data_IF_679464626360
#
_entry.id   IF_679464626360
#
_cell.length_a   1.000
_cell.length_b   1.000
_cell.length_c   1.000
_cell.angle_alpha   90.00
_cell.angle_beta   90.00
_cell.angle_gamma   90.00
#
_symmetry.space_group_name_H-M   'P 1'
#
loop_
_entity.id
_entity.type
_entity.pdbx_description
1 polymer ?
#
# COMPACT_ATOMS: atom_id res chain seq x y z
N UNK A 1 -41.96 42.00 27.95
CA UNK A 1 -40.71 41.70 27.15
C UNK A 1 -40.97 40.28 26.74
N UNK A 2 -41.42 40.00 25.34
CA UNK A 2 -41.30 38.66 24.40
C UNK A 2 -40.67 38.64 23.68
N UNK A 3 -39.56 37.83 23.57
CA UNK A 3 -38.76 37.45 23.08
C UNK A 3 -39.29 36.26 21.76
N UNK A 4 -38.93 36.21 20.68
CA UNK A 4 -39.27 35.72 19.37
C UNK A 4 -38.47 34.64 18.84
N UNK A 5 -38.71 33.39 18.53
CA UNK A 5 -37.22 32.64 18.18
C UNK A 5 -36.83 32.96 16.36
N UNK A 6 -35.96 33.09 15.85
CA UNK A 6 -35.18 33.54 14.83
C UNK A 6 -35.37 31.55 14.04
N UNK A 7 -36.44 31.89 12.76
CA UNK A 7 -36.64 31.04 11.75
C UNK A 7 -35.51 30.44 10.91
N UNK A 8 -35.29 29.38 11.11
CA UNK A 8 -33.95 28.80 10.01
C UNK A 8 -34.51 28.84 8.38
N UNK A 9 -33.13 29.16 7.57
CA UNK A 9 -33.91 29.46 5.99
C UNK A 9 -33.98 27.95 5.53
N UNK A 10 -33.98 27.79 4.45
CA UNK A 10 -34.30 26.59 3.89
C UNK A 10 -32.92 26.01 2.77
N UNK A 11 -32.14 24.89 3.26
CA UNK A 11 -31.60 24.37 1.81
C UNK A 11 -31.89 24.09 1.08
N UNK A 12 -31.55 24.85 -0.03
CA UNK A 12 -31.65 24.48 -1.93
C UNK A 12 -31.30 23.16 -2.23
N UNK A 13 -32.37 22.93 -2.54
CA UNK A 13 -32.49 20.97 -3.25
C UNK A 13 -31.23 21.04 -4.41
N UNK A 14 -30.30 20.58 -4.02
CA UNK A 14 -29.62 20.04 -5.88
C UNK A 14 -30.76 19.26 -6.49
N UNK A 15 -30.71 19.51 -8.08
CA UNK A 15 -31.56 19.04 -9.13
C UNK A 15 -30.99 17.78 -8.91
N UNK A 16 -31.62 16.70 -9.18
CA UNK A 16 -31.73 14.99 -9.24
C UNK A 16 -30.91 14.24 -10.22
N UNK A 17 -30.07 15.11 -10.93
CA UNK A 17 -29.84 14.83 -12.64
C UNK A 17 -28.13 15.61 -12.53
N UNK A 18 -27.69 15.92 -11.51
CA UNK A 18 -26.30 16.63 -11.24
C UNK A 18 -26.01 15.42 -11.23
N UNK A 19 -24.53 15.41 -12.08
CA UNK A 19 -23.27 14.92 -12.11
C UNK A 19 -22.52 14.44 -10.80
N UNK A 20 -22.83 13.46 -10.40
CA UNK A 20 -21.90 13.79 -8.72
C UNK A 20 -20.57 13.97 -9.10
N UNK A 21 -20.32 14.93 -7.70
CA UNK A 21 -19.02 15.88 -7.77
C UNK A 21 -18.08 14.86 -7.22
N UNK A 22 -17.35 14.82 -8.13
CA UNK A 22 -15.70 13.89 -8.40
C UNK A 22 -14.90 13.79 -6.46
N UNK A 23 -15.94 14.67 -5.32
CA UNK A 23 -14.84 14.76 -4.80
C UNK A 23 -15.25 13.13 -3.63
N UNK A 24 -16.43 12.69 -4.45
CA UNK A 24 -16.33 11.02 -3.16
C UNK A 24 -14.87 9.67 -3.70
N UNK A 25 -13.75 10.96 -4.29
CA UNK A 25 -12.59 9.53 -4.00
C UNK A 25 -12.42 9.71 -2.70
N UNK A 26 -12.35 8.15 -2.32
CA UNK A 26 -11.95 8.14 -0.76
C UNK A 26 -10.26 8.90 -0.47
N UNK A 27 -10.58 9.51 0.52
CA UNK A 27 -9.14 10.30 0.71
C UNK A 27 -8.60 9.44 1.51
N UNK A 28 -7.15 9.44 0.94
CA UNK A 28 -6.60 8.89 1.91
C UNK A 28 -6.48 8.67 3.30
N UNK A 29 -6.54 7.93 3.76
CA UNK A 29 -6.71 7.95 5.48
C UNK A 29 -5.52 9.29 6.23
N UNK A 30 -6.15 9.82 7.26
CA UNK A 30 -5.02 10.14 7.67
C UNK A 30 -3.59 9.60 8.69
N UNK A 31 -3.72 8.61 8.44
CA UNK A 31 -2.71 7.14 9.26
C UNK A 31 -1.90 7.04 8.39
N UNK A 32 -2.13 7.13 6.41
CA UNK A 32 -0.91 6.67 5.19
C UNK A 32 -0.94 8.20 5.30
N UNK A 33 -1.04 9.40 5.47
CA UNK A 33 -0.37 10.34 5.29
C UNK A 33 0.68 10.82 6.09
N UNK A 34 0.27 9.73 7.93
CA UNK A 34 1.69 9.92 8.90
C UNK A 34 2.45 9.35 8.54
N UNK A 35 1.99 8.13 8.26
CA UNK A 35 3.31 7.08 7.90
C UNK A 35 3.92 7.54 6.30
N UNK A 36 3.79 8.41 5.60
CA UNK A 36 4.70 8.48 4.42
C UNK A 36 5.29 10.09 5.02
N UNK A 37 5.03 10.49 5.99
CA UNK A 37 5.57 12.00 6.59
C UNK A 37 6.50 10.64 7.58
N UNK A 38 6.61 9.79 8.15
CA UNK A 38 7.70 9.30 8.98
C UNK A 38 8.38 8.63 8.05
N UNK A 39 8.63 8.68 6.68
CA UNK A 39 8.84 7.20 6.06
C UNK A 39 8.79 6.02 5.38
N UNK A 40 7.71 5.84 6.13
CA UNK A 40 6.48 4.53 5.43
C UNK A 40 5.50 4.72 4.97
N UNK A 41 5.03 3.69 3.40
CA UNK A 41 3.65 3.62 3.14
C UNK A 41 3.45 2.72 3.09
N UNK A 42 1.88 3.25 3.32
CA UNK A 42 0.65 2.32 3.76
C UNK A 42 0.20 1.65 2.76
N UNK A 43 0.06 0.19 2.51
CA UNK A 43 -0.40 -0.68 1.21
C UNK A 43 -1.57 -1.37 1.27
N UNK A 44 -2.99 -0.75 1.27
CA UNK A 44 -3.70 -1.95 1.21
C UNK A 44 -4.06 -3.07 0.10
N UNK A 45 -3.84 -4.07 0.58
CA UNK A 45 -3.97 -5.19 -0.84
C UNK A 45 -5.46 -5.93 -0.82
N UNK A 46 -5.39 -6.58 -2.49
CA UNK A 46 -7.29 -7.01 -2.27
C UNK A 46 -7.61 -8.04 -1.62
N UNK A 47 -6.98 -8.47 -0.29
CA UNK A 47 -7.03 -9.63 0.43
C UNK A 47 -7.77 -8.71 1.60
N UNK A 48 -7.62 -7.51 2.19
CA UNK A 48 -8.25 -6.60 2.98
C UNK A 48 -6.99 -6.78 3.80
N UNK A 49 -5.86 -6.56 3.65
CA UNK A 49 -4.41 -6.72 4.76
C UNK A 49 -4.24 -5.09 3.86
N UNK A 50 -3.75 -4.55 5.52
CA UNK A 50 -3.82 -2.61 5.45
C UNK A 50 -1.62 -3.10 5.82
N UNK A 51 -0.83 -3.23 4.92
CA UNK A 51 0.80 -3.62 5.44
C UNK A 51 1.71 -1.79 5.55
N UNK A 52 2.48 -1.93 6.37
CA UNK A 52 3.35 -0.86 6.64
C UNK A 52 4.54 -1.04 5.67
N UNK A 53 5.15 -0.47 4.84
CA UNK A 53 6.49 -0.67 4.00
C UNK A 53 7.14 0.55 4.51
N UNK A 54 8.29 0.05 4.57
CA UNK A 54 9.24 1.14 5.18
C UNK A 54 10.00 1.73 4.10
N UNK A 55 10.42 3.20 3.94
CA UNK A 55 10.65 4.01 2.92
C UNK A 55 11.98 4.47 2.74
N UNK A 56 12.91 5.19 2.07
CA UNK A 56 14.25 5.61 2.10
C UNK A 56 15.33 5.36 3.03
N UNK A 57 15.14 6.44 4.13
CA UNK A 57 16.32 6.12 5.34
C UNK A 57 15.67 4.87 6.50
N UNK A 58 14.21 4.28 6.35
CA UNK A 58 14.17 3.58 7.50
C UNK A 58 14.03 1.87 6.81
N UNK A 59 14.70 1.84 5.25
CA UNK A 59 14.71 0.58 4.88
C UNK A 59 15.81 -0.37 5.46
N UNK A 60 15.08 -1.66 6.09
CA UNK A 60 16.13 -2.60 6.50
C UNK A 60 17.37 -2.79 5.83
N UNK A 61 17.91 -2.40 6.34
CA UNK A 61 19.93 -2.96 5.54
C UNK A 61 19.39 -4.04 4.61
N UNK A 62 19.05 -5.16 5.66
CA UNK A 62 18.59 -6.56 4.75
C UNK A 62 18.24 -6.65 3.71
N UNK A 63 17.22 -5.71 2.87
CA UNK A 63 16.52 -5.10 1.94
C UNK A 63 17.91 -4.64 1.03
N UNK A 64 18.93 -3.83 1.16
CA UNK A 64 20.01 -3.65 0.03
C UNK A 64 21.10 -4.66 0.05
N UNK A 65 21.02 -5.65 1.04
CA UNK A 65 21.81 -7.00 0.52
C UNK A 65 21.05 -7.74 -0.07
N UNK A 66 20.14 -7.74 -0.18
CA UNK A 66 19.28 -8.80 -1.31
C UNK A 66 19.36 -8.02 -2.17
N UNK A 67 19.07 -7.03 -2.87
CA UNK A 67 18.90 -6.10 -3.49
C UNK A 67 20.61 -5.71 -4.60
N UNK A 68 21.49 -5.87 -3.37
CA UNK A 68 22.98 -5.66 -3.98
C UNK A 68 23.63 -6.89 -4.28
N UNK A 69 22.76 -8.05 -3.86
CA UNK A 69 23.60 -9.13 -3.59
C UNK A 69 23.37 -9.75 -5.70
N UNK A 70 24.62 -10.06 -6.05
CA UNK A 70 24.25 -10.46 -7.60
C UNK A 70 23.25 -12.13 -7.50
N UNK A 71 22.05 -11.02 -8.42
CA UNK A 71 21.61 -12.46 -9.08
C UNK A 71 21.93 -13.58 -9.65
N UNK A 72 21.83 -15.44 -9.10
CA UNK A 72 22.75 -15.99 -9.75
C UNK A 72 22.37 -16.13 -11.61
N UNK A 73 22.98 -16.21 -12.24
CA UNK A 73 22.62 -16.26 -13.49
C UNK A 73 22.88 -17.79 -14.03
N UNK A 74 20.96 -18.13 -14.20
CA UNK A 74 21.33 -19.45 -14.82
C UNK A 74 21.30 -18.84 -16.32
N UNK A 75 21.40 -20.34 -17.57
CA UNK A 75 21.60 -20.54 -18.54
C UNK A 75 19.83 -20.54 -19.06
N UNK A 76 19.05 -21.25 -18.53
CA UNK A 76 17.79 -21.57 -18.43
C UNK A 76 17.10 -20.10 -18.21
N UNK A 77 16.17 -19.60 -18.74
CA UNK A 77 15.32 -18.59 -18.94
C UNK A 77 13.79 -18.85 -17.79
N UNK A 78 13.67 -19.99 -17.33
CA UNK A 78 13.10 -20.49 -16.80
C UNK A 78 13.36 -20.46 -15.28
N UNK A 79 14.32 -21.55 -15.29
CA UNK A 79 15.21 -21.41 -14.04
C UNK A 79 15.87 -19.92 -13.41
N UNK A 80 15.82 -18.67 -14.15
CA UNK A 80 16.62 -17.51 -13.88
C UNK A 80 15.74 -16.73 -13.60
N UNK A 81 13.94 -16.81 -14.24
CA UNK A 81 12.76 -16.38 -13.74
C UNK A 81 12.35 -17.04 -12.14
N UNK A 82 12.50 -18.00 -12.00
CA UNK A 82 12.49 -18.92 -10.47
C UNK A 82 13.33 -18.19 -9.13
N UNK A 83 14.81 -18.06 -10.01
CA UNK A 83 15.62 -16.88 -8.94
C UNK A 83 15.36 -15.79 -8.79
N UNK A 84 14.70 -15.01 -9.99
CA UNK A 84 14.32 -13.86 -9.58
C UNK A 84 12.96 -13.72 -8.69
N UNK A 85 12.27 -14.77 -8.55
CA UNK A 85 11.03 -14.59 -7.76
C UNK A 85 11.32 -15.04 -6.82
N UNK A 86 12.24 -15.93 -6.30
CA UNK A 86 12.70 -16.08 -5.08
C UNK A 86 13.01 -15.15 -4.22
N UNK A 87 14.09 -13.89 -5.15
CA UNK A 87 14.78 -12.92 -4.31
C UNK A 87 13.88 -11.74 -4.21
N UNK A 88 12.73 -11.59 -5.13
CA UNK A 88 11.63 -10.69 -5.24
C UNK A 88 10.89 -11.13 -3.46
N UNK A 89 10.64 -12.55 -3.42
CA UNK A 89 9.76 -12.87 -2.24
C UNK A 89 10.85 -12.40 -0.64
N UNK A 90 12.18 -12.85 -1.44
CA UNK A 90 13.07 -12.51 -0.05
C UNK A 90 13.10 -10.96 0.07
N UNK A 91 12.94 -10.07 -0.97
CA UNK A 91 12.84 -8.76 -0.74
C UNK A 91 11.54 -8.25 0.41
N UNK A 92 10.29 -8.88 0.14
CA UNK A 92 9.29 -8.56 0.46
C UNK A 92 8.92 -8.73 1.58
N UNK A 93 9.83 -10.15 2.54
CA UNK A 93 9.54 -10.50 3.32
C UNK A 93 10.93 -9.50 4.24
N UNK A 94 11.82 -9.61 4.08
CA UNK A 94 12.97 -8.22 4.72
C UNK A 94 12.27 -7.05 4.71
N UNK A 95 11.55 -6.56 4.36
CA UNK A 95 10.97 -5.18 3.68
C UNK A 95 9.21 -5.07 4.85
N UNK A 96 8.41 -6.45 5.13
CA UNK A 96 7.57 -6.14 6.03
C UNK A 96 7.88 -6.81 7.18
N UNK A 97 8.90 -7.30 7.39
CA UNK A 97 9.33 -8.27 8.84
C UNK A 97 8.36 -9.65 9.03
N UNK A 98 8.74 -9.72 10.28
CA UNK A 98 7.75 -11.34 10.42
C UNK A 98 6.74 -10.75 11.18
N UNK A 99 6.31 -10.17 11.66
CA UNK A 99 5.04 -9.34 12.08
C UNK A 99 4.39 -9.09 10.94
N UNK A 100 4.32 -8.25 10.18
CA UNK A 100 3.72 -8.00 8.85
C UNK A 100 3.67 -9.37 7.92
N UNK A 101 4.67 -10.23 7.94
CA UNK A 101 4.73 -10.86 6.82
C UNK A 101 3.39 -11.96 7.54
N UNK A 102 3.22 -12.55 8.76
CA UNK A 102 2.55 -13.47 9.14
C UNK A 102 1.38 -12.72 9.06
N UNK A 103 0.81 -11.52 9.15
CA UNK A 103 -0.57 -11.43 9.37
C UNK A 103 -0.74 -11.12 7.75
N UNK A 104 -0.05 -11.13 6.47
CA UNK A 104 -0.43 -11.22 5.62
C UNK A 104 -0.41 -12.51 5.12
N UNK A 105 0.50 -13.64 5.65
CA UNK A 105 0.01 -15.09 5.07
C UNK A 105 -0.97 -15.42 5.94
N UNK A 106 -1.31 -15.23 7.50
CA UNK A 106 -2.75 -15.37 7.99
C UNK A 106 -3.99 -14.90 7.33
N UNK A 107 -3.76 -14.05 6.32
CA UNK A 107 -5.04 -14.07 5.22
C UNK A 107 -5.34 -14.70 4.60
N UNK A 108 -4.10 -15.61 4.50
CA UNK A 108 -4.71 -16.38 2.58
C UNK A 108 -4.52 -15.86 1.39
N UNK A 109 -3.17 -14.89 1.07
CA UNK A 109 -2.93 -14.16 0.17
C UNK A 109 -3.02 -15.17 -1.35
N UNK A 110 -3.64 -15.12 -2.38
CA UNK A 110 -3.29 -15.18 -3.70
C UNK A 110 -2.25 -15.37 -4.00
N UNK A 111 -1.59 -15.79 -5.19
CA UNK A 111 -0.73 -14.97 -5.96
C UNK A 111 -0.57 -14.08 -6.79
N UNK A 112 -2.23 -13.83 -6.81
CA UNK A 112 -2.71 -12.20 -7.42
C UNK A 112 -1.98 -11.16 -6.11
N UNK A 113 -2.55 -11.36 -5.06
CA UNK A 113 -1.98 -10.90 -4.04
C UNK A 113 -0.82 -10.52 -3.67
N UNK A 114 0.10 -11.36 -3.97
CA UNK A 114 1.64 -11.25 -4.39
C UNK A 114 1.82 -10.13 -5.24
N UNK A 115 1.71 -10.79 -5.97
CA UNK A 115 2.06 -9.57 -7.33
C UNK A 115 1.74 -8.32 -7.03
N UNK A 116 0.67 -8.19 -6.73
CA UNK A 116 -0.26 -6.75 -5.89
C UNK A 116 0.83 -5.81 -5.47
N UNK A 117 0.97 -6.72 -3.99
CA UNK A 117 2.02 -6.48 -2.89
C UNK A 117 3.76 -5.92 -3.69
N UNK A 118 3.77 -6.71 -4.72
CA UNK A 118 5.51 -6.31 -5.16
C UNK A 118 5.21 -5.23 -6.27
N UNK A 119 4.12 -4.99 -6.84
CA UNK A 119 3.98 -3.74 -7.79
C UNK A 119 4.05 -2.44 -6.86
N UNK A 120 3.19 -2.52 -5.93
CA UNK A 120 3.21 -1.88 -5.32
C UNK A 120 4.34 -0.98 -4.18
N UNK A 121 4.85 -1.98 -3.97
CA UNK A 121 6.39 -1.95 -3.31
C UNK A 121 7.09 -1.35 -4.14
N UNK A 122 7.39 -2.18 -5.44
CA UNK A 122 8.16 -1.47 -6.36
C UNK A 122 8.17 0.05 -7.21
N UNK A 123 6.55 0.78 -7.04
CA UNK A 123 6.26 1.71 -7.54
C UNK A 123 6.40 2.48 -6.10
N UNK A 124 6.61 2.33 -4.98
CA UNK A 124 6.98 2.99 -3.79
C UNK A 124 8.52 3.34 -3.57
N UNK A 125 9.45 2.42 -3.62
CA UNK A 125 10.77 2.22 -3.73
C UNK A 125 11.37 2.68 -5.12
N UNK A 126 11.39 3.07 -6.02
CA UNK A 126 11.55 4.29 -7.12
C UNK A 126 12.17 2.63 -8.13
N UNK A 127 11.94 2.31 -9.12
CA UNK A 127 12.43 1.35 -9.96
C UNK A 127 11.44 1.52 -11.36
#
# INVERSE_FOLDING_TARGET
MTTTPRKAAPSKRVPANAPKPQDHKPKKSAEARKAEADGYATIELQCGVTLRIPLGDNMPLAVIEILDSPAPKCEDEDEQKAADRRREMSVAKALLGPDQWEIFVAAQPTVRDYVELGEKIGALTGN
#
